data_IF_514120030743
#
_entry.id   IF_514120030743
#
_cell.length_a   1.000
_cell.length_b   1.000
_cell.length_c   1.000
_cell.angle_alpha   90.00
_cell.angle_beta   90.00
_cell.angle_gamma   90.00
#
_symmetry.space_group_name_H-M   'P 1'
#
loop_
_entity.id
_entity.type
_entity.pdbx_description
1 polymer ?
2 water ?
#
# COMPACT_ATOMS: atom_id res chain seq x y z
N UNK A 1 10.40 -0.30 14.08
CA UNK A 1 9.58 0.92 14.31
C UNK A 1 9.67 1.83 13.09
N UNK A 2 8.51 2.21 12.54
CA UNK A 2 8.46 3.05 11.36
C UNK A 2 7.53 4.25 11.51
N UNK A 3 7.95 5.40 11.00
CA UNK A 3 7.12 6.59 11.05
C UNK A 3 6.73 6.96 9.64
N UNK A 4 5.51 7.46 9.47
CA UNK A 4 5.01 7.81 8.15
C UNK A 4 4.45 9.21 8.06
N UNK A 5 4.75 9.88 6.95
CA UNK A 5 4.24 11.22 6.68
C UNK A 5 2.79 10.98 6.26
N UNK A 6 1.92 11.94 6.56
CA UNK A 6 0.51 11.80 6.20
C UNK A 6 0.29 11.61 4.71
N UNK A 7 1.05 12.32 3.88
CA UNK A 7 0.90 12.22 2.44
C UNK A 7 1.21 10.83 1.88
N UNK A 8 2.07 10.10 2.57
CA UNK A 8 2.43 8.75 2.15
C UNK A 8 1.24 7.82 2.34
N UNK A 9 0.45 8.08 3.38
CA UNK A 9 -0.72 7.28 3.67
C UNK A 9 -1.88 7.57 2.72
N UNK A 10 -2.12 8.84 2.46
CA UNK A 10 -3.24 9.22 1.59
C UNK A 10 -2.93 9.20 0.09
N UNK A 11 -1.72 9.59 -0.26
CA UNK A 11 -1.32 9.68 -1.66
C UNK A 11 -2.18 10.73 -2.36
N UNK A 12 -2.68 11.69 -1.59
CA UNK A 12 -3.50 12.75 -2.16
C UNK A 12 -4.95 12.38 -2.40
N UNK A 13 -5.35 11.20 -1.92
CA UNK A 13 -6.72 10.74 -2.09
C UNK A 13 -7.25 10.18 -0.78
N UNK A 14 -8.58 10.05 -0.66
CA UNK A 14 -9.14 9.53 0.60
C UNK A 14 -8.66 8.12 0.93
N UNK A 15 -8.61 7.82 2.23
CA UNK A 15 -8.16 6.51 2.68
C UNK A 15 -8.90 6.16 3.96
N UNK A 16 -9.00 4.87 4.23
CA UNK A 16 -9.62 4.43 5.47
C UNK A 16 -8.47 4.01 6.37
N UNK A 17 -8.58 4.34 7.65
CA UNK A 17 -7.57 3.98 8.62
C UNK A 17 -8.33 3.10 9.62
N UNK A 18 -7.93 1.83 9.73
CA UNK A 18 -8.62 0.93 10.64
C UNK A 18 -7.72 0.56 11.82
N UNK A 19 -8.21 0.79 13.03
CA UNK A 19 -7.46 0.49 14.25
C UNK A 19 -8.07 -0.80 14.80
N UNK A 20 -7.25 -1.84 14.87
CA UNK A 20 -7.70 -3.15 15.27
C UNK A 20 -6.74 -3.93 16.17
N UNK A 21 -7.23 -5.07 16.65
CA UNK A 21 -6.44 -5.96 17.50
C UNK A 21 -6.99 -7.39 17.41
N UNK A 22 -6.12 -8.36 17.64
CA UNK A 22 -6.52 -9.77 17.59
C UNK A 22 -7.44 -10.10 18.76
N UNK A 23 -7.34 -9.36 19.87
CA UNK A 23 -8.19 -9.61 21.03
C UNK A 23 -9.61 -9.06 20.91
N UNK A 24 -9.82 -8.23 19.89
CA UNK A 24 -11.11 -7.61 19.64
C UNK A 24 -12.08 -8.63 19.02
N UNK A 25 -13.20 -8.91 19.70
CA UNK A 25 -14.26 -9.86 19.30
C UNK A 25 -14.87 -9.73 17.91
N UNK A 26 -15.05 -8.51 17.43
CA UNK A 26 -15.66 -8.28 16.12
C UNK A 26 -14.64 -8.10 15.00
N UNK A 27 -13.35 -8.08 15.35
CA UNK A 27 -12.29 -7.85 14.37
C UNK A 27 -12.04 -8.97 13.35
N UNK A 28 -12.35 -10.20 13.70
CA UNK A 28 -12.16 -11.32 12.79
C UNK A 28 -13.05 -11.16 11.55
N UNK A 29 -14.34 -10.95 11.79
CA UNK A 29 -15.31 -10.77 10.73
C UNK A 29 -15.05 -9.47 9.97
N UNK A 30 -14.61 -8.46 10.71
CA UNK A 30 -14.31 -7.16 10.12
C UNK A 30 -13.16 -7.31 9.13
N UNK A 31 -12.18 -8.10 9.53
CA UNK A 31 -11.00 -8.33 8.71
C UNK A 31 -11.42 -8.88 7.35
N UNK A 32 -12.27 -9.91 7.37
CA UNK A 32 -12.74 -10.54 6.16
C UNK A 32 -13.49 -9.56 5.27
N UNK A 33 -14.24 -8.65 5.88
CA UNK A 33 -14.98 -7.68 5.10
C UNK A 33 -14.02 -6.66 4.48
N UNK A 34 -12.94 -6.31 5.19
CA UNK A 34 -11.98 -5.36 4.65
C UNK A 34 -11.28 -5.95 3.43
N UNK A 35 -11.07 -7.27 3.43
CA UNK A 35 -10.45 -7.93 2.29
C UNK A 35 -11.32 -7.66 1.06
N UNK A 36 -12.63 -7.65 1.27
CA UNK A 36 -13.60 -7.41 0.21
C UNK A 36 -13.53 -5.97 -0.31
N UNK A 37 -13.56 -5.01 0.61
CA UNK A 37 -13.49 -3.60 0.22
C UNK A 37 -12.16 -3.30 -0.46
N UNK A 38 -11.09 -3.90 0.05
CA UNK A 38 -9.76 -3.72 -0.51
C UNK A 38 -9.73 -4.17 -1.96
N UNK A 39 -10.48 -5.23 -2.26
CA UNK A 39 -10.53 -5.78 -3.61
C UNK A 39 -11.32 -4.86 -4.54
N UNK A 40 -12.23 -4.08 -3.96
CA UNK A 40 -13.05 -3.16 -4.74
C UNK A 40 -12.30 -1.85 -5.04
N UNK A 41 -11.02 -1.80 -4.64
CA UNK A 41 -10.23 -0.62 -4.89
C UNK A 41 -10.18 0.43 -3.79
N UNK A 42 -10.63 0.08 -2.59
CA UNK A 42 -10.62 1.02 -1.48
C UNK A 42 -9.27 0.91 -0.77
N UNK A 43 -8.55 2.03 -0.66
CA UNK A 43 -7.24 2.01 0.00
C UNK A 43 -7.44 2.05 1.51
N UNK A 44 -6.93 1.05 2.19
CA UNK A 44 -7.07 0.94 3.64
C UNK A 44 -5.71 0.85 4.32
N UNK A 45 -5.54 1.64 5.37
CA UNK A 45 -4.31 1.60 6.14
C UNK A 45 -4.67 0.99 7.48
N UNK A 46 -3.87 0.05 7.95
CA UNK A 46 -4.18 -0.59 9.22
C UNK A 46 -3.27 -0.21 10.37
N UNK A 47 -3.83 -0.15 11.56
CA UNK A 47 -3.03 0.16 12.73
C UNK A 47 -3.34 -0.87 13.81
N UNK A 48 -2.43 -1.83 13.99
CA UNK A 48 -2.61 -2.85 15.00
C UNK A 48 -2.38 -2.15 16.35
N UNK A 49 -3.31 -2.33 17.28
CA UNK A 49 -3.28 -1.62 18.56
C UNK A 49 -3.23 -2.44 19.84
N UNK A 50 -2.24 -2.14 20.70
CA UNK A 50 -2.04 -2.82 21.99
C UNK A 50 -2.20 -4.32 21.81
N UNK A 51 -1.43 -4.85 20.88
CA UNK A 51 -1.52 -6.26 20.52
C UNK A 51 -0.13 -6.88 20.44
N UNK A 52 -0.08 -8.20 20.44
CA UNK A 52 1.18 -8.91 20.32
C UNK A 52 1.53 -8.90 18.84
N UNK A 53 2.65 -8.26 18.49
CA UNK A 53 3.08 -8.15 17.10
C UNK A 53 3.07 -9.46 16.34
N UNK A 54 3.64 -10.50 16.94
CA UNK A 54 3.70 -11.81 16.30
C UNK A 54 2.33 -12.39 16.01
N UNK A 55 1.37 -12.15 16.91
CA UNK A 55 0.02 -12.66 16.71
C UNK A 55 -0.69 -11.88 15.61
N UNK A 56 -0.36 -10.60 15.49
CA UNK A 56 -0.96 -9.76 14.46
C UNK A 56 -0.42 -10.24 13.11
N UNK A 57 0.87 -10.50 13.06
CA UNK A 57 1.51 -10.97 11.83
C UNK A 57 0.88 -12.27 11.33
N UNK A 58 0.74 -13.23 12.24
CA UNK A 58 0.15 -14.52 11.89
C UNK A 58 -1.29 -14.34 11.42
N UNK A 59 -1.98 -13.43 12.06
CA UNK A 59 -3.37 -13.12 11.73
C UNK A 59 -3.47 -12.62 10.28
N UNK A 60 -2.53 -11.76 9.89
CA UNK A 60 -2.50 -11.20 8.53
C UNK A 60 -2.10 -12.24 7.49
N UNK A 61 -1.32 -13.23 7.90
CA UNK A 61 -0.90 -14.28 6.99
C UNK A 61 -2.02 -15.28 6.77
N UNK A 62 -2.64 -15.70 7.86
CA UNK A 62 -3.72 -16.68 7.80
C UNK A 62 -4.97 -16.16 7.08
N UNK A 63 -5.44 -14.98 7.47
CA UNK A 63 -6.64 -14.39 6.87
C UNK A 63 -6.41 -13.46 5.69
N UNK A 64 -5.15 -13.11 5.42
CA UNK A 64 -4.87 -12.21 4.32
C UNK A 64 -4.62 -10.79 4.81
N UNK A 65 -3.95 -9.99 4.00
CA UNK A 65 -3.64 -8.61 4.38
C UNK A 65 -4.32 -7.62 3.44
N UNK A 66 -5.38 -6.95 3.90
CA UNK A 66 -6.14 -5.97 3.10
C UNK A 66 -5.55 -4.57 3.17
N UNK A 67 -4.49 -4.43 3.96
CA UNK A 67 -3.85 -3.13 4.17
C UNK A 67 -2.74 -2.75 3.18
N UNK A 68 -2.86 -1.57 2.58
CA UNK A 68 -1.84 -1.08 1.65
C UNK A 68 -0.57 -0.85 2.47
N UNK A 69 -0.77 -0.33 3.69
CA UNK A 69 0.31 -0.08 4.63
C UNK A 69 -0.17 -0.61 5.97
N UNK A 70 0.69 -1.34 6.68
CA UNK A 70 0.30 -1.93 7.96
C UNK A 70 1.18 -1.42 9.10
N UNK A 71 0.58 -0.75 10.08
CA UNK A 71 1.34 -0.22 11.23
C UNK A 71 1.08 -1.04 12.50
N UNK A 72 2.07 -1.08 13.38
CA UNK A 72 1.96 -1.81 14.65
C UNK A 72 2.34 -0.91 15.81
N UNK A 73 2.23 -1.41 17.03
CA UNK A 73 2.59 -0.61 18.21
C UNK A 73 4.04 -0.16 18.07
N UNK A 74 4.27 1.13 18.25
CA UNK A 74 5.61 1.64 18.12
C UNK A 74 5.75 2.49 16.89
N UNK A 75 4.94 2.23 15.87
CA UNK A 75 4.99 3.02 14.64
C UNK A 75 4.23 4.31 14.87
N UNK A 76 4.50 5.32 14.04
CA UNK A 76 3.81 6.59 14.21
C UNK A 76 3.52 7.30 12.91
N UNK A 77 2.69 8.33 13.00
CA UNK A 77 2.33 9.12 11.84
C UNK A 77 2.63 10.58 12.11
N UNK A 78 3.15 11.26 11.09
CA UNK A 78 3.49 12.67 11.21
C UNK A 78 2.48 13.49 10.41
N UNK A 79 2.03 14.60 10.99
CA UNK A 79 1.08 15.44 10.30
C UNK A 79 -0.35 14.95 10.34
N UNK A 80 -0.63 14.00 11.23
CA UNK A 80 -1.97 13.45 11.36
C UNK A 80 -2.28 13.31 12.84
N UNK A 81 -3.27 14.04 13.32
CA UNK A 81 -3.66 14.00 14.73
C UNK A 81 -4.97 13.26 14.91
N UNK A 82 -4.93 12.09 15.56
CA UNK A 82 -6.13 11.30 15.76
C UNK A 82 -6.76 11.53 17.13
N UNK A 83 -6.14 12.39 17.93
CA UNK A 83 -6.67 12.68 19.26
C UNK A 83 -6.74 11.43 20.12
N UNK A 84 -7.81 11.29 20.90
CA UNK A 84 -7.99 10.12 21.76
C UNK A 84 -8.63 9.04 20.91
N UNK A 85 -7.90 7.95 20.67
CA UNK A 85 -8.42 6.86 19.84
C UNK A 85 -7.90 5.51 20.31
N UNK A 86 -8.42 4.46 19.68
CA UNK A 86 -8.01 3.11 20.03
C UNK A 86 -8.90 2.11 19.31
N UNK A 87 -8.59 0.83 19.43
CA UNK A 87 -9.41 -0.19 18.80
C UNK A 87 -10.71 -0.37 19.57
N UNK A 88 -11.82 -0.66 18.87
CA UNK A 88 -11.93 -0.82 17.42
C UNK A 88 -12.49 0.49 16.84
N UNK A 89 -11.75 1.11 15.94
CA UNK A 89 -12.22 2.35 15.33
C UNK A 89 -11.80 2.40 13.87
N UNK A 90 -12.54 3.16 13.07
CA UNK A 90 -12.23 3.31 11.66
C UNK A 90 -12.37 4.80 11.35
N UNK A 91 -11.36 5.37 10.72
CA UNK A 91 -11.34 6.77 10.36
C UNK A 91 -11.36 6.94 8.85
N UNK A 92 -12.05 7.99 8.39
CA UNK A 92 -12.06 8.31 6.97
C UNK A 92 -11.24 9.59 6.90
N UNK A 93 -10.15 9.57 6.14
CA UNK A 93 -9.27 10.72 6.00
C UNK A 93 -9.33 11.15 4.55
N UNK A 94 -9.53 12.45 4.29
CA UNK A 94 -9.58 12.88 2.90
C UNK A 94 -8.19 13.09 2.31
N UNK A 95 -8.16 13.38 1.01
CA UNK A 95 -6.91 13.58 0.30
C UNK A 95 -6.03 14.68 0.85
N UNK A 96 -6.61 15.56 1.66
CA UNK A 96 -5.85 16.66 2.24
C UNK A 96 -5.37 16.34 3.64
N UNK A 97 -5.63 15.12 4.09
CA UNK A 97 -5.21 14.74 5.43
C UNK A 97 -6.17 15.15 6.52
N UNK A 98 -7.40 15.50 6.15
CA UNK A 98 -8.41 15.92 7.14
C UNK A 98 -9.33 14.76 7.52
N UNK A 99 -9.53 14.57 8.83
CA UNK A 99 -10.41 13.50 9.31
C UNK A 99 -11.87 13.89 9.03
N UNK A 100 -12.52 13.16 8.14
CA UNK A 100 -13.90 13.46 7.77
C UNK A 100 -14.96 12.58 8.42
N UNK A 101 -14.51 11.53 9.11
CA UNK A 101 -15.45 10.68 9.82
C UNK A 101 -14.70 9.72 10.71
N UNK A 102 -15.33 9.34 11.82
CA UNK A 102 -14.74 8.36 12.71
C UNK A 102 -15.87 7.48 13.20
N UNK A 103 -15.70 6.17 13.08
CA UNK A 103 -16.70 5.24 13.55
C UNK A 103 -16.11 4.37 14.64
N UNK A 104 -16.78 4.34 15.78
CA UNK A 104 -16.34 3.52 16.91
C UNK A 104 -17.18 2.24 16.86
N UNK A 105 -16.50 1.11 16.79
CA UNK A 105 -17.18 -0.17 16.72
C UNK A 105 -16.65 -0.93 15.53
N UNK A 106 -17.32 -2.02 15.15
CA UNK A 106 -16.84 -2.79 14.02
C UNK A 106 -17.34 -2.21 12.71
N UNK A 107 -16.54 -2.37 11.67
CA UNK A 107 -16.91 -1.91 10.34
C UNK A 107 -17.59 -3.08 9.63
N UNK A 108 -18.84 -2.90 9.24
CA UNK A 108 -19.60 -3.95 8.57
C UNK A 108 -20.35 -3.32 7.39
N UNK A 109 -20.84 -4.15 6.45
CA UNK A 109 -21.56 -3.65 5.27
C UNK A 109 -22.53 -2.51 5.51
N UNK A 110 -23.30 -2.58 6.59
CA UNK A 110 -24.27 -1.54 6.89
C UNK A 110 -23.63 -0.18 7.17
N UNK A 111 -22.64 -0.15 8.06
CA UNK A 111 -21.96 1.11 8.39
C UNK A 111 -21.33 1.68 7.14
N UNK A 112 -20.67 0.83 6.37
CA UNK A 112 -20.04 1.27 5.13
C UNK A 112 -21.07 1.79 4.14
N UNK A 113 -22.04 0.95 3.82
CA UNK A 113 -23.06 1.29 2.83
C UNK A 113 -23.89 2.52 3.19
N UNK A 114 -24.35 2.59 4.44
CA UNK A 114 -25.20 3.71 4.84
C UNK A 114 -24.50 4.95 5.40
N UNK A 115 -23.36 4.79 6.03
CA UNK A 115 -22.70 5.94 6.63
C UNK A 115 -21.42 6.45 5.99
N UNK A 116 -20.46 5.56 5.79
CA UNK A 116 -19.17 5.94 5.26
C UNK A 116 -19.03 6.07 3.74
N UNK A 117 -19.55 5.09 3.00
CA UNK A 117 -19.45 5.10 1.55
C UNK A 117 -19.83 6.42 0.89
N UNK A 118 -20.95 7.03 1.30
CA UNK A 118 -21.31 8.31 0.68
C UNK A 118 -20.26 9.39 0.90
N UNK A 119 -19.64 9.39 2.07
CA UNK A 119 -18.61 10.39 2.35
C UNK A 119 -17.36 10.08 1.54
N UNK A 120 -17.06 8.79 1.41
CA UNK A 120 -15.90 8.36 0.63
C UNK A 120 -16.03 8.85 -0.81
N UNK A 121 -17.19 8.64 -1.41
CA UNK A 121 -17.45 9.06 -2.78
C UNK A 121 -17.30 10.57 -2.87
N UNK A 122 -17.85 11.25 -1.88
CA UNK A 122 -17.83 12.70 -1.77
C UNK A 122 -16.40 13.23 -1.89
N UNK A 123 -15.49 12.69 -1.09
CA UNK A 123 -14.11 13.17 -1.13
C UNK A 123 -13.26 12.56 -2.23
N UNK A 124 -13.76 11.50 -2.87
CA UNK A 124 -13.03 10.89 -3.97
C UNK A 124 -13.15 11.85 -5.17
N UNK A 125 -14.36 12.37 -5.38
CA UNK A 125 -14.60 13.31 -6.47
C UNK A 125 -13.92 14.64 -6.19
N UNK A 126 -13.74 14.96 -4.91
CA UNK A 126 -13.11 16.21 -4.52
C UNK A 126 -11.60 16.16 -4.73
N UNK A 127 -11.01 14.98 -4.54
CA UNK A 127 -9.58 14.80 -4.72
C UNK A 127 -9.25 14.65 -6.20
N UNK A 128 -10.17 14.09 -6.96
CA UNK A 128 -9.98 13.89 -8.39
C UNK A 128 -10.35 15.15 -9.18
N UNK B 1 15.56 11.68 3.01
CA UNK B 1 14.32 12.29 3.58
C UNK B 1 13.66 11.30 4.53
N UNK B 2 13.22 10.16 4.00
CA UNK B 2 12.59 9.13 4.83
C UNK B 2 13.00 7.73 4.37
N UNK B 3 13.33 6.87 5.32
CA UNK B 3 13.73 5.50 5.01
C UNK B 3 12.71 4.49 5.52
N UNK B 4 12.48 3.45 4.73
CA UNK B 4 11.51 2.42 5.07
C UNK B 4 12.11 1.04 5.27
N UNK B 5 11.66 0.34 6.32
CA UNK B 5 12.13 -1.01 6.62
C UNK B 5 11.66 -1.90 5.47
N UNK B 6 12.40 -2.96 5.19
CA UNK B 6 12.04 -3.86 4.10
C UNK B 6 10.71 -4.56 4.30
N UNK B 7 10.37 -4.91 5.54
CA UNK B 7 9.11 -5.58 5.81
C UNK B 7 7.92 -4.69 5.50
N UNK B 8 8.14 -3.38 5.51
CA UNK B 8 7.08 -2.42 5.22
C UNK B 8 6.64 -2.61 3.76
N UNK B 9 7.62 -2.87 2.90
CA UNK B 9 7.35 -3.08 1.48
C UNK B 9 6.76 -4.44 1.16
N UNK B 10 7.34 -5.50 1.71
CA UNK B 10 6.88 -6.86 1.43
C UNK B 10 5.65 -7.33 2.21
N UNK B 11 5.58 -6.98 3.49
CA UNK B 11 4.50 -7.43 4.35
C UNK B 11 4.58 -8.96 4.44
N UNK B 12 5.77 -9.49 4.23
CA UNK B 12 5.97 -10.93 4.31
C UNK B 12 5.59 -11.69 3.05
N UNK B 13 5.33 -10.96 1.97
CA UNK B 13 4.96 -11.59 0.70
C UNK B 13 5.70 -10.93 -0.46
N UNK B 14 5.67 -11.56 -1.64
CA UNK B 14 6.34 -10.98 -2.81
C UNK B 14 5.80 -9.60 -3.20
N UNK B 15 6.67 -8.79 -3.77
CA UNK B 15 6.27 -7.44 -4.19
C UNK B 15 7.14 -7.02 -5.37
N UNK B 16 6.57 -6.18 -6.22
CA UNK B 16 7.32 -5.65 -7.34
C UNK B 16 7.75 -4.24 -6.96
N UNK B 17 8.97 -3.89 -7.33
CA UNK B 17 9.50 -2.57 -7.05
C UNK B 17 9.79 -1.98 -8.42
N UNK B 18 9.07 -0.92 -8.77
CA UNK B 18 9.24 -0.29 -10.09
C UNK B 18 9.95 1.05 -9.96
N UNK B 19 11.06 1.20 -10.68
CA UNK B 19 11.86 2.43 -10.67
C UNK B 19 11.52 3.14 -11.98
N UNK B 20 10.87 4.29 -11.85
CA UNK B 20 10.39 5.03 -13.00
C UNK B 20 10.66 6.54 -12.97
N UNK B 21 10.29 7.20 -14.07
CA UNK B 21 10.45 8.64 -14.21
C UNK B 21 9.57 9.14 -15.35
N UNK B 22 9.12 10.39 -15.24
CA UNK B 22 8.27 10.97 -16.27
C UNK B 22 9.05 11.26 -17.56
N UNK B 23 10.37 11.37 -17.46
CA UNK B 23 11.19 11.62 -18.65
C UNK B 23 11.47 10.34 -19.44
N UNK B 24 11.18 9.20 -18.82
CA UNK B 24 11.38 7.90 -19.46
C UNK B 24 10.28 7.66 -20.49
N UNK B 25 10.66 7.52 -21.77
CA UNK B 25 9.77 7.29 -22.92
C UNK B 25 8.70 6.19 -22.85
N UNK B 26 9.06 5.04 -22.30
CA UNK B 26 8.12 3.91 -22.21
C UNK B 26 7.33 3.83 -20.90
N UNK B 27 7.62 4.74 -19.98
CA UNK B 27 6.98 4.75 -18.68
C UNK B 27 5.50 5.12 -18.66
N UNK B 28 5.05 5.86 -19.66
CA UNK B 28 3.64 6.26 -19.75
C UNK B 28 2.79 5.00 -19.93
N UNK B 29 3.11 4.23 -20.95
CA UNK B 29 2.40 3.00 -21.26
C UNK B 29 2.53 2.03 -20.09
N UNK B 30 3.73 1.95 -19.52
CA UNK B 30 3.99 1.05 -18.41
C UNK B 30 3.10 1.39 -17.23
N UNK B 31 2.96 2.69 -16.96
CA UNK B 31 2.14 3.14 -15.85
C UNK B 31 0.73 2.56 -15.96
N UNK B 32 0.12 2.73 -17.12
CA UNK B 32 -1.22 2.24 -17.38
C UNK B 32 -1.30 0.73 -17.18
N UNK B 33 -0.26 0.02 -17.60
CA UNK B 33 -0.25 -1.42 -17.44
C UNK B 33 -0.19 -1.80 -15.96
N UNK B 34 0.59 -1.06 -15.19
CA UNK B 34 0.70 -1.34 -13.77
C UNK B 34 -0.64 -1.15 -13.06
N UNK B 35 -1.43 -0.19 -13.53
CA UNK B 35 -2.75 0.05 -12.95
C UNK B 35 -3.56 -1.24 -13.08
N UNK B 36 -3.37 -1.94 -14.20
CA UNK B 36 -4.07 -3.20 -14.45
C UNK B 36 -3.63 -4.26 -13.44
N UNK B 37 -2.33 -4.52 -13.39
CA UNK B 37 -1.77 -5.52 -12.47
C UNK B 37 -2.13 -5.22 -11.03
N UNK B 38 -2.08 -3.95 -10.66
CA UNK B 38 -2.40 -3.54 -9.30
C UNK B 38 -3.84 -3.95 -8.98
N UNK B 39 -4.74 -3.69 -9.93
CA UNK B 39 -6.15 -4.03 -9.75
C UNK B 39 -6.34 -5.54 -9.60
N UNK B 40 -5.42 -6.31 -10.18
CA UNK B 40 -5.47 -7.77 -10.12
C UNK B 40 -4.99 -8.33 -8.79
N UNK B 41 -4.52 -7.46 -7.91
CA UNK B 41 -4.03 -7.93 -6.62
C UNK B 41 -2.53 -8.01 -6.47
N UNK B 42 -1.80 -7.54 -7.47
CA UNK B 42 -0.33 -7.57 -7.43
C UNK B 42 0.13 -6.33 -6.65
N UNK B 43 0.89 -6.54 -5.58
CA UNK B 43 1.40 -5.42 -4.78
C UNK B 43 2.61 -4.80 -5.48
N UNK B 44 2.56 -3.50 -5.72
CA UNK B 44 3.65 -2.80 -6.38
C UNK B 44 4.12 -1.57 -5.60
N UNK B 45 5.43 -1.45 -5.43
CA UNK B 45 6.00 -0.30 -4.74
C UNK B 45 6.67 0.54 -5.83
N UNK B 46 6.48 1.85 -5.78
CA UNK B 46 7.09 2.69 -6.80
C UNK B 46 8.20 3.57 -6.29
N UNK B 47 9.25 3.73 -7.11
CA UNK B 47 10.37 4.58 -6.75
C UNK B 47 10.61 5.56 -7.89
N UNK B 48 10.20 6.81 -7.68
CA UNK B 48 10.39 7.85 -8.69
C UNK B 48 11.87 8.18 -8.68
N UNK B 49 12.49 8.16 -9.86
CA UNK B 49 13.92 8.35 -10.00
C UNK B 49 14.42 9.56 -10.79
N UNK B 50 15.29 10.36 -10.18
CA UNK B 50 15.87 11.56 -10.79
C UNK B 50 14.83 12.31 -11.62
N UNK B 51 13.70 12.60 -10.97
CA UNK B 51 12.59 13.27 -11.62
C UNK B 51 12.26 14.47 -10.75
N UNK B 52 11.27 15.25 -11.17
CA UNK B 52 10.86 16.40 -10.38
C UNK B 52 9.57 16.00 -9.66
N UNK B 53 9.58 16.08 -8.33
CA UNK B 53 8.44 15.73 -7.51
C UNK B 53 7.13 16.17 -8.13
N UNK B 54 6.99 17.47 -8.34
CA UNK B 54 5.79 18.05 -8.92
C UNK B 54 5.24 17.23 -10.08
N UNK B 55 6.07 17.03 -11.10
CA UNK B 55 5.65 16.26 -12.27
C UNK B 55 5.27 14.82 -11.94
N UNK B 56 5.95 14.23 -10.97
CA UNK B 56 5.65 12.86 -10.56
C UNK B 56 4.25 12.80 -9.95
N UNK B 57 3.95 13.75 -9.06
CA UNK B 57 2.65 13.81 -8.40
C UNK B 57 1.51 13.99 -9.40
N UNK B 58 1.64 14.95 -10.31
CA UNK B 58 0.62 15.19 -11.32
C UNK B 58 0.38 13.93 -12.12
N UNK B 59 1.48 13.31 -12.53
CA UNK B 59 1.47 12.07 -13.29
C UNK B 59 0.60 11.03 -12.58
N UNK B 60 0.80 10.91 -11.27
CA UNK B 60 0.06 9.93 -10.46
C UNK B 60 -1.41 10.27 -10.25
N UNK B 61 -1.74 11.56 -10.27
CA UNK B 61 -3.13 11.98 -10.06
C UNK B 61 -4.02 11.66 -11.25
N UNK B 62 -3.63 12.14 -12.42
CA UNK B 62 -4.40 11.90 -13.63
C UNK B 62 -4.45 10.44 -14.06
N UNK B 63 -3.28 9.85 -14.28
CA UNK B 63 -3.18 8.46 -14.71
C UNK B 63 -3.63 7.48 -13.63
N UNK B 64 -3.50 7.87 -12.37
CA UNK B 64 -3.88 6.99 -11.28
C UNK B 64 -2.63 6.49 -10.57
N UNK B 65 -2.78 6.04 -9.33
CA UNK B 65 -1.64 5.57 -8.55
C UNK B 65 -1.74 4.05 -8.34
N UNK B 66 -0.90 3.28 -9.04
CA UNK B 66 -0.91 1.81 -8.92
C UNK B 66 -0.05 1.30 -7.76
N UNK B 67 0.62 2.22 -7.09
CA UNK B 67 1.53 1.87 -6.01
C UNK B 67 0.95 1.83 -4.60
N UNK B 68 1.24 0.75 -3.88
CA UNK B 68 0.78 0.60 -2.50
C UNK B 68 1.54 1.64 -1.68
N UNK B 69 2.82 1.82 -2.03
CA UNK B 69 3.71 2.79 -1.39
C UNK B 69 4.44 3.49 -2.52
N UNK B 70 4.47 4.82 -2.50
CA UNK B 70 5.13 5.57 -3.54
C UNK B 70 6.31 6.34 -2.96
N UNK B 71 7.51 6.09 -3.48
CA UNK B 71 8.71 6.76 -2.99
C UNK B 71 9.27 7.73 -4.02
N UNK B 72 10.05 8.70 -3.55
CA UNK B 72 10.65 9.71 -4.40
C UNK B 72 12.12 9.92 -4.07
N UNK B 73 12.80 10.77 -4.83
CA UNK B 73 14.22 11.04 -4.58
C UNK B 73 14.41 11.51 -3.15
N UNK B 74 15.39 10.92 -2.46
CA UNK B 74 15.66 11.28 -1.09
C UNK B 74 15.30 10.13 -0.17
N UNK B 75 14.18 9.48 -0.45
CA UNK B 75 13.74 8.35 0.36
C UNK B 75 14.65 7.17 0.09
N UNK B 76 14.69 6.23 1.02
CA UNK B 76 15.52 5.06 0.85
C UNK B 76 14.94 3.88 1.58
N UNK B 77 15.52 2.70 1.38
CA UNK B 77 15.05 1.51 2.07
C UNK B 77 16.14 0.97 2.99
N UNK B 78 15.70 0.24 4.01
CA UNK B 78 16.61 -0.33 4.99
C UNK B 78 16.50 -1.85 4.94
N UNK B 79 17.63 -2.52 4.85
CA UNK B 79 17.63 -3.97 4.80
C UNK B 79 17.43 -4.51 3.39
N UNK B 80 17.57 -3.65 2.39
CA UNK B 80 17.40 -4.07 1.01
C UNK B 80 18.46 -3.40 0.14
N UNK B 81 19.35 -4.21 -0.44
CA UNK B 81 20.42 -3.68 -1.29
C UNK B 81 20.08 -3.91 -2.77
N UNK B 82 19.84 -2.81 -3.49
CA UNK B 82 19.51 -2.91 -4.91
C UNK B 82 20.72 -2.79 -5.83
N UNK B 83 21.89 -2.59 -5.23
CA UNK B 83 23.11 -2.45 -6.01
C UNK B 83 23.04 -1.25 -6.94
N UNK B 84 23.62 -1.39 -8.12
CA UNK B 84 23.60 -0.32 -9.11
C UNK B 84 22.28 -0.44 -9.84
N UNK B 85 21.40 0.55 -9.65
CA UNK B 85 20.09 0.53 -10.28
C UNK B 85 19.67 1.92 -10.71
N UNK B 86 18.58 1.98 -11.48
CA UNK B 86 18.06 3.25 -11.95
C UNK B 86 16.90 2.99 -12.89
N UNK B 87 16.17 4.02 -13.27
CA UNK B 87 15.05 3.85 -14.19
C UNK B 87 15.59 3.56 -15.59
N UNK B 88 14.87 2.74 -16.39
CA UNK B 88 13.61 2.05 -16.10
C UNK B 88 13.92 0.62 -15.70
N UNK B 89 13.55 0.25 -14.48
CA UNK B 89 13.83 -1.10 -14.00
C UNK B 89 12.72 -1.59 -13.10
N UNK B 90 12.53 -2.90 -13.05
CA UNK B 90 11.52 -3.50 -12.20
C UNK B 90 12.16 -4.66 -11.47
N UNK B 91 12.01 -4.69 -10.15
CA UNK B 91 12.59 -5.75 -9.33
C UNK B 91 11.50 -6.61 -8.73
N UNK B 92 11.77 -7.91 -8.60
CA UNK B 92 10.83 -8.81 -7.94
C UNK B 92 11.54 -9.16 -6.63
N UNK B 93 10.88 -8.88 -5.51
CA UNK B 93 11.44 -9.13 -4.20
C UNK B 93 10.55 -10.16 -3.51
N UNK B 94 11.14 -11.21 -2.93
CA UNK B 94 10.31 -12.21 -2.27
C UNK B 94 9.94 -11.83 -0.84
N UNK B 95 9.08 -12.63 -0.25
CA UNK B 95 8.61 -12.38 1.11
C UNK B 95 9.68 -12.23 2.15
N UNK B 96 10.89 -12.71 1.84
CA UNK B 96 12.00 -12.62 2.79
C UNK B 96 12.92 -11.44 2.49
N UNK B 97 12.55 -10.61 1.53
CA UNK B 97 13.38 -9.48 1.18
C UNK B 97 14.51 -9.76 0.22
N UNK B 98 14.49 -10.94 -0.41
CA UNK B 98 15.53 -11.31 -1.37
C UNK B 98 15.12 -10.99 -2.79
N UNK B 99 16.02 -10.36 -3.54
CA UNK B 99 15.76 -9.99 -4.93
C UNK B 99 15.81 -11.24 -5.80
N UNK B 100 14.67 -11.60 -6.37
CA UNK B 100 14.58 -12.81 -7.19
C UNK B 100 14.55 -12.56 -8.70
N UNK B 101 14.48 -11.30 -9.09
CA UNK B 101 14.52 -10.98 -10.50
C UNK B 101 14.64 -9.50 -10.70
N UNK B 102 15.23 -9.13 -11.83
CA UNK B 102 15.38 -7.72 -12.15
C UNK B 102 15.28 -7.60 -13.65
N UNK B 103 14.40 -6.71 -14.10
CA UNK B 103 14.25 -6.49 -15.53
C UNK B 103 14.57 -5.04 -15.83
N UNK B 104 15.48 -4.82 -16.79
CA UNK B 104 15.85 -3.48 -17.21
C UNK B 104 15.05 -3.22 -18.48
N UNK B 105 14.31 -2.13 -18.49
CA UNK B 105 13.50 -1.80 -19.64
C UNK B 105 12.08 -1.62 -19.14
N UNK B 106 11.13 -1.58 -20.06
CA UNK B 106 9.74 -1.40 -19.65
C UNK B 106 9.03 -2.71 -19.35
N UNK B 107 8.09 -2.63 -18.43
CA UNK B 107 7.30 -3.78 -18.05
C UNK B 107 6.06 -3.75 -18.93
N UNK B 108 5.84 -4.84 -19.67
CA UNK B 108 4.70 -4.94 -20.56
C UNK B 108 4.12 -6.35 -20.36
N UNK B 109 2.90 -6.60 -20.87
CA UNK B 109 2.30 -7.92 -20.71
C UNK B 109 3.17 -9.12 -21.11
N UNK B 110 4.05 -8.95 -22.10
CA UNK B 110 4.92 -10.04 -22.52
C UNK B 110 5.96 -10.41 -21.46
N UNK B 111 6.68 -9.40 -20.96
CA UNK B 111 7.70 -9.63 -19.94
C UNK B 111 7.06 -10.20 -18.68
N UNK B 112 5.93 -9.63 -18.30
CA UNK B 112 5.23 -10.10 -17.11
C UNK B 112 4.79 -11.56 -17.26
N UNK B 113 3.96 -11.82 -18.27
CA UNK B 113 3.42 -13.15 -18.54
C UNK B 113 4.45 -14.26 -18.76
N UNK B 114 5.50 -13.95 -19.50
CA UNK B 114 6.52 -14.96 -19.81
C UNK B 114 7.73 -14.98 -18.90
N UNK B 115 8.11 -13.83 -18.37
CA UNK B 115 9.31 -13.78 -17.53
C UNK B 115 9.13 -13.64 -16.03
N UNK B 116 8.28 -12.71 -15.60
CA UNK B 116 8.10 -12.47 -14.18
C UNK B 116 7.00 -13.22 -13.47
N UNK B 117 5.81 -13.30 -14.08
CA UNK B 117 4.68 -13.97 -13.46
C UNK B 117 5.01 -15.36 -12.88
N UNK B 118 5.67 -16.22 -13.66
CA UNK B 118 6.00 -17.54 -13.12
C UNK B 118 6.83 -17.49 -11.84
N UNK B 119 7.71 -16.49 -11.73
CA UNK B 119 8.54 -16.35 -10.54
C UNK B 119 7.69 -15.81 -9.40
N UNK B 120 6.74 -14.95 -9.75
CA UNK B 120 5.83 -14.37 -8.78
C UNK B 120 4.99 -15.45 -8.12
N UNK B 121 4.39 -16.32 -8.94
CA UNK B 121 3.55 -17.40 -8.42
C UNK B 121 4.39 -18.31 -7.55
N UNK B 122 5.59 -18.58 -8.01
CA UNK B 122 6.54 -19.43 -7.33
C UNK B 122 6.74 -18.98 -5.88
N UNK B 123 7.01 -17.68 -5.68
CA UNK B 123 7.24 -17.17 -4.33
C UNK B 123 6.00 -16.74 -3.56
N UNK B 124 4.87 -16.66 -4.25
CA UNK B 124 3.62 -16.31 -3.57
C UNK B 124 3.20 -17.57 -2.83
N UNK B 125 3.42 -18.72 -3.46
CA UNK B 125 3.07 -20.00 -2.86
C UNK B 125 4.05 -20.33 -1.74
N UNK B 126 5.27 -19.82 -1.87
CA UNK B 126 6.32 -20.05 -0.88
C UNK B 126 6.08 -19.23 0.39
N UNK B 127 5.73 -17.96 0.21
CA UNK B 127 5.48 -17.06 1.34
C UNK B 127 4.20 -17.44 2.07
N UNK B 128 3.32 -18.17 1.39
CA UNK B 128 2.05 -18.59 1.98
C UNK B 128 2.27 -19.82 2.86
N UNK B 129 3.54 -20.15 3.09
CA UNK B 129 3.90 -21.30 3.91
C UNK B 129 4.60 -20.85 5.19
#
# INVERSE_FOLDING_TARGET
>A
MQFYQADVLTQGKPVLLNVWATWCPTCRAEHQYLNQLSAQGIRVVGMNYKDDRQKAISWLKELGNPYALSLFDGDGMLGLDLGVYGAPETFLIDGNGIIRYRHAGDLNPRVWEEEIKPLWEKYSKEAAQ
>B
MQFYQADVLTQGKPVLLNVWATWCPTCRAEHQYLNQLSAQGIRVVGMNYKDDRQKAISWLKELGNPYALSLFDGDGMLGLDLGVYGAPETFLIDGNGIIRYRHAGDLNPRVWEEEIKPLWEKYSKEAAQ
#
